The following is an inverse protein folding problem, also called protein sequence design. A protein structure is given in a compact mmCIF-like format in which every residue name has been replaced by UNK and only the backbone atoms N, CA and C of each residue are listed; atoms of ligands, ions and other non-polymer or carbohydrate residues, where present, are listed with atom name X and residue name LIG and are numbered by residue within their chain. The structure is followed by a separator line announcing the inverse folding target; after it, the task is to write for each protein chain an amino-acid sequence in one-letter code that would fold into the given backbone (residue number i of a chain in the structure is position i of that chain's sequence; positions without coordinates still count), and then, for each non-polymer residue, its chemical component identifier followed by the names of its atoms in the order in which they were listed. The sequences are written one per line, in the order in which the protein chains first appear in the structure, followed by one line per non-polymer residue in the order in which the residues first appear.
data_IF_749296505357
#
_entry.id   IF_749296505357
#
_cell.length_a   1.000
_cell.length_b   1.000
_cell.length_c   1.000
_cell.angle_alpha   90.00
_cell.angle_beta   90.00
_cell.angle_gamma   90.00
#
_symmetry.space_group_name_H-M   'P 1'
#
loop_
_entity.id
_entity.type
_entity.pdbx_description
1 polymer ?
#
# COMPACT_ATOMS: atom_id res chain seq x y z
N UNK A 1 19.24 -28.67 -3.39
CA UNK A 1 17.73 -28.60 -2.87
C UNK A 1 17.98 -26.95 -3.43
N UNK A 2 16.69 -26.51 -3.34
CA UNK A 2 16.71 -25.30 -4.49
C UNK A 2 17.56 -24.23 -4.29
N UNK A 3 17.18 -23.77 -3.01
CA UNK A 3 18.23 -22.26 -1.72
C UNK A 3 19.35 -22.81 -2.28
N UNK A 4 20.06 -24.17 -1.89
CA UNK A 4 21.72 -24.02 -1.89
C UNK A 4 22.05 -23.74 -3.02
N UNK A 5 21.64 -24.52 -4.38
CA UNK A 5 21.84 -24.38 -5.54
C UNK A 5 21.70 -23.22 -5.97
N UNK A 6 20.93 -22.24 -5.57
CA UNK A 6 20.72 -20.73 -5.82
C UNK A 6 21.39 -19.72 -5.19
N UNK A 7 21.99 -19.91 -3.80
CA UNK A 7 22.18 -18.90 -3.23
C UNK A 7 23.31 -18.07 -4.02
N UNK A 8 24.32 -18.32 -4.59
CA UNK A 8 24.90 -17.31 -5.38
C UNK A 8 24.29 -16.09 -5.93
N UNK A 9 23.26 -16.57 -6.17
CA UNK A 9 22.61 -15.66 -7.08
C UNK A 9 21.93 -14.69 -6.17
N UNK A 10 21.33 -15.22 -4.78
CA UNK A 10 20.72 -14.12 -3.73
C UNK A 10 21.66 -13.25 -3.23
N UNK A 11 22.83 -13.13 -3.29
CA UNK A 11 23.64 -12.17 -2.98
C UNK A 11 23.10 -10.43 -3.00
N UNK A 12 23.35 -9.80 -2.02
CA UNK A 12 22.86 -8.55 -1.85
C UNK A 12 24.26 -7.88 -1.96
N UNK A 13 23.80 -5.89 -2.77
CA UNK A 13 24.54 -5.06 -2.97
C UNK A 13 25.16 -4.38 -1.95
N UNK A 14 24.77 -4.99 -0.58
CA UNK A 14 25.45 -4.94 0.52
C UNK A 14 26.61 -5.81 1.20
N UNK A 15 26.45 -6.76 0.68
CA UNK A 15 27.74 -7.67 0.97
C UNK A 15 28.91 -7.34 0.30
N UNK A 16 29.59 -6.31 -0.57
CA UNK A 16 30.42 -5.74 -1.11
C UNK A 16 30.45 -4.45 -0.58
N UNK A 17 31.29 -4.58 0.30
CA UNK A 17 32.47 -3.27 0.71
C UNK A 17 33.49 -2.23 0.21
N UNK A 18 33.23 -2.73 -1.28
CA UNK A 18 33.86 -1.70 -2.27
C UNK A 18 33.52 -1.90 -3.60
N UNK A 19 32.84 -1.22 -4.06
CA UNK A 19 32.41 -1.28 -5.59
C UNK A 19 31.68 0.80 -5.28
N UNK A 20 32.34 1.66 -6.36
CA UNK A 20 32.03 2.95 -6.35
C UNK A 20 31.44 2.98 -7.62
N UNK A 21 30.86 1.63 -8.13
CA UNK A 21 30.59 2.00 -9.50
C UNK A 21 29.07 1.45 -9.62
N UNK A 22 28.01 2.73 -9.95
CA UNK A 22 26.48 1.74 -10.19
C UNK A 22 26.67 1.17 -11.14
N UNK A 23 27.44 1.01 -12.03
CA UNK A 23 26.92 -0.01 -13.40
C UNK A 23 27.67 -1.47 -13.13
N UNK A 24 27.83 -2.03 -11.83
CA UNK A 24 28.43 -3.03 -11.33
C UNK A 24 26.96 -4.11 -10.60
N UNK A 25 26.74 -2.69 -10.22
CA UNK A 25 24.90 -3.56 -10.17
C UNK A 25 24.07 -3.75 -10.87
N UNK A 26 23.48 -2.87 -11.91
CA UNK A 26 23.36 -2.61 -13.12
C UNK A 26 23.87 -3.95 -14.15
N UNK A 27 25.09 -4.86 -13.79
CA UNK A 27 25.79 -5.70 -15.14
C UNK A 27 25.65 -7.03 -14.20
N UNK A 28 26.20 -7.24 -12.63
CA UNK A 28 26.24 -8.18 -11.90
C UNK A 28 24.92 -8.71 -11.16
N UNK A 29 24.46 -7.75 -10.33
CA UNK A 29 23.08 -8.28 -9.78
C UNK A 29 21.89 -8.70 -10.81
N UNK A 30 21.84 -7.78 -11.66
CA UNK A 30 20.84 -7.72 -12.57
C UNK A 30 21.27 -8.95 -13.43
N UNK A 31 22.32 -9.77 -13.28
CA UNK A 31 22.37 -10.96 -14.22
C UNK A 31 22.14 -12.22 -13.32
N UNK A 32 22.25 -11.99 -12.02
CA UNK A 32 22.20 -13.02 -10.79
C UNK A 32 20.65 -13.27 -10.68
N UNK A 33 19.97 -11.91 -10.64
CA UNK A 33 18.25 -11.95 -10.84
C UNK A 33 17.70 -12.19 -11.36
N UNK A 34 18.63 -11.85 -12.71
CA UNK A 34 17.98 -12.78 -14.23
C UNK A 34 18.04 -14.67 -13.73
N UNK A 35 19.34 -14.81 -13.47
CA UNK A 35 19.59 -16.13 -13.44
C UNK A 35 18.63 -17.30 -12.46
N UNK A 36 18.50 -16.66 -10.97
CA UNK A 36 17.68 -16.70 -9.97
C UNK A 36 16.44 -17.23 -10.91
N UNK A 37 15.44 -15.97 -11.46
CA UNK A 37 14.25 -16.23 -11.85
C UNK A 37 14.27 -17.29 -12.85
N UNK A 38 15.38 -17.17 -14.06
CA UNK A 38 15.35 -18.16 -15.28
C UNK A 38 15.32 -19.50 -14.00
N UNK A 39 16.00 -19.68 -13.21
CA UNK A 39 15.89 -21.22 -12.55
C UNK A 39 14.40 -21.30 -12.08
N UNK A 40 14.07 -20.42 -11.23
CA UNK A 40 12.72 -20.35 -10.50
C UNK A 40 11.79 -20.92 -11.41
N UNK A 41 11.73 -20.10 -12.62
CA UNK A 41 10.55 -20.36 -13.68
C UNK A 41 10.50 -22.04 -14.16
N UNK A 42 11.74 -22.36 -14.78
CA UNK A 42 11.79 -24.07 -14.90
C UNK A 42 11.54 -24.54 -14.00
N UNK A 43 11.56 -24.45 -12.34
CA UNK A 43 10.80 -25.23 -11.76
C UNK A 43 9.20 -24.81 -11.48
N UNK A 44 9.09 -23.92 -12.14
CA UNK A 44 7.43 -23.54 -11.78
C UNK A 44 6.86 -24.09 -13.34
N UNK A 45 7.69 -24.27 -13.84
CA UNK A 45 7.04 -25.39 -15.28
C UNK A 45 6.69 -26.68 -14.79
N UNK A 46 7.28 -26.84 -13.70
CA UNK A 46 7.12 -28.68 -13.70
C UNK A 46 6.14 -28.43 -12.15
N UNK A 47 5.66 -27.47 -11.29
CA UNK A 47 5.12 -27.63 -10.37
C UNK A 47 3.76 -28.41 -10.66
N UNK A 48 3.05 -28.19 -11.98
CA UNK A 48 1.90 -28.83 -12.67
C UNK A 48 0.74 -27.68 -12.30
N UNK A 49 -0.30 -27.72 -12.60
CA UNK A 49 -1.80 -27.34 -12.04
C UNK A 49 -2.22 -27.55 -11.11
N UNK A 50 -2.75 -26.40 -10.19
CA UNK A 50 -3.87 -26.79 -9.12
C UNK A 50 -4.89 -25.96 -9.39
N UNK A 51 -6.21 -26.22 -8.80
CA UNK A 51 -7.12 -25.65 -8.44
C UNK A 51 -7.10 -24.41 -7.19
N UNK A 52 -7.72 -23.40 -7.66
CA UNK A 52 -7.58 -21.79 -6.96
C UNK A 52 -7.61 -22.55 -5.64
N UNK A 53 -8.42 -23.29 -5.17
CA UNK A 53 -8.77 -23.67 -3.91
C UNK A 53 -7.60 -24.20 -3.01
N UNK A 54 -7.29 -24.81 -4.13
CA UNK A 54 -5.71 -25.67 -3.66
C UNK A 54 -4.53 -24.58 -3.84
N UNK A 55 -4.94 -23.80 -4.35
CA UNK A 55 -3.47 -23.13 -4.32
C UNK A 55 -3.36 -21.81 -3.47
N UNK A 56 -4.41 -21.50 -2.29
CA UNK A 56 -4.77 -21.07 -1.18
C UNK A 56 -3.64 -21.79 -0.46
N UNK A 57 -3.46 -22.54 -0.37
CA UNK A 57 -2.52 -23.56 0.81
C UNK A 57 -1.20 -22.93 0.40
N UNK A 58 -0.54 -22.68 -0.73
CA UNK A 58 0.65 -21.58 -0.62
C UNK A 58 0.83 -20.78 -0.08
N UNK A 59 -0.66 -19.80 0.20
CA UNK A 59 -0.71 -18.65 1.22
C UNK A 59 -0.34 -19.05 2.52
N UNK A 60 0.39 -18.35 3.42
CA UNK A 60 0.78 -18.34 4.59
C UNK A 60 -0.96 -17.20 5.63
N UNK A 61 -1.60 -18.27 6.04
CA UNK A 61 -2.81 -17.25 6.85
C UNK A 61 -1.99 -17.02 8.41
N UNK A 62 -0.91 -17.29 8.63
CA UNK A 62 -0.30 -16.67 10.09
C UNK A 62 -0.46 -17.92 10.73
N UNK A 63 -0.94 -19.20 10.36
CA UNK A 63 -1.01 -20.25 11.62
C UNK A 63 -2.32 -19.47 12.36
N UNK A 64 -3.64 -18.72 11.79
CA UNK A 64 -4.65 -18.14 12.65
C UNK A 64 -3.85 -16.91 13.64
N UNK A 65 -2.33 -16.83 13.99
CA UNK A 65 -2.10 -16.11 15.20
C UNK A 65 -1.40 -15.03 14.63
N UNK A 66 -0.59 -14.88 13.46
CA UNK A 66 0.49 -13.94 13.23
C UNK A 66 -0.61 -12.95 12.04
N UNK A 67 0.05 -11.31 12.91
CA UNK A 67 -1.23 -10.44 11.64
C UNK A 67 -0.35 -10.26 10.75
N UNK A 68 0.96 -10.46 10.86
CA UNK A 68 1.85 -10.33 9.32
C UNK A 68 1.90 -10.57 8.45
N UNK A 69 0.94 -11.94 8.00
CA UNK A 69 0.31 -12.95 6.75
C UNK A 69 -0.34 -12.19 5.96
N UNK A 70 -0.44 -10.58 6.65
CA UNK A 70 -1.07 -10.09 5.53
C UNK A 70 -0.95 -8.28 5.85
N UNK A 71 -0.47 -7.56 5.10
CA UNK A 71 0.16 -6.03 5.46
C UNK A 71 -0.54 -5.24 3.90
N UNK A 72 -0.88 -4.17 4.73
CA UNK A 72 -1.35 -3.27 3.82
C UNK A 72 0.38 -1.88 3.71
N UNK A 73 0.62 -1.60 2.33
CA UNK A 73 1.24 -0.39 2.68
C UNK A 73 0.61 0.83 1.76
N UNK A 74 0.57 1.48 3.02
CA UNK A 74 -0.07 3.28 2.49
C UNK A 74 1.24 3.78 2.31
N UNK A 75 1.13 4.41 0.51
CA UNK A 75 2.44 5.48 0.21
C UNK A 75 1.93 6.26 0.14
N UNK A 76 2.21 6.95 1.19
CA UNK A 76 2.07 8.64 1.26
C UNK A 76 3.11 9.75 0.22
N UNK A 77 3.47 11.18 0.17
CA UNK A 77 4.26 11.58 -0.36
C UNK A 77 6.11 11.20 -0.40
N UNK A 78 5.99 11.58 0.82
CA UNK A 78 7.57 11.13 1.37
C UNK A 78 7.74 10.55 2.03
N UNK A 79 6.72 9.47 2.60
CA UNK A 79 6.78 8.42 3.43
C UNK A 79 6.01 7.28 2.96
N UNK A 80 6.11 6.21 4.08
CA UNK A 80 5.02 5.12 3.81
C UNK A 80 4.61 4.46 5.37
N UNK A 81 3.59 4.07 5.40
CA UNK A 81 3.23 3.53 6.79
C UNK A 81 2.88 2.07 6.29
N UNK A 82 2.64 0.74 7.25
CA UNK A 82 2.48 -0.44 7.15
C UNK A 82 1.48 -0.68 8.08
N UNK A 83 0.18 -1.09 7.76
CA UNK A 83 -0.93 -1.37 8.84
C UNK A 83 -1.09 -3.29 8.49
N UNK A 84 -1.57 -3.89 9.70
CA UNK A 84 -1.94 -5.49 9.45
C UNK A 84 -3.16 -5.47 8.47
N UNK A 85 -3.07 -6.53 7.88
CA UNK A 85 -4.87 -6.84 7.00
C UNK A 85 -4.96 -6.27 6.03
N UNK A 86 -5.80 -6.58 5.02
CA UNK A 86 -6.19 -6.21 3.74
C UNK A 86 -6.49 -4.84 4.47
N UNK A 87 -6.25 -3.66 3.95
CA UNK A 87 -7.34 -2.36 4.25
C UNK A 87 -7.56 -1.74 3.11
N UNK A 88 -8.50 -1.18 3.06
CA UNK A 88 -8.71 0.17 1.84
C UNK A 88 -9.62 -0.73 0.89
N UNK A 89 -9.81 -0.31 -0.29
CA UNK A 89 -10.40 -1.24 -1.65
C UNK A 89 -9.13 -2.27 -2.30
N UNK A 90 -9.34 -2.51 -3.28
CA UNK A 90 -8.38 -3.60 -3.77
C UNK A 90 -7.17 -2.90 -4.64
N UNK A 91 -6.03 -3.31 -4.15
CA UNK A 91 -5.15 -2.09 -4.60
C UNK A 91 -4.67 -2.53 -5.77
N UNK A 92 -4.32 -2.12 -7.00
CA UNK A 92 -3.64 -1.95 -7.94
C UNK A 92 -2.99 -3.20 -8.26
N UNK A 93 -1.72 -3.04 -7.04
CA UNK A 93 -0.69 -4.34 -7.32
C UNK A 93 -0.76 -5.00 -6.06
N UNK A 94 -0.18 -5.86 -5.80
CA UNK A 94 0.03 -6.90 -4.55
C UNK A 94 1.09 -7.98 -4.94
N UNK A 95 1.33 -8.13 -3.52
CA UNK A 95 2.43 -8.90 -3.51
C UNK A 95 3.00 -9.88 -2.75
N UNK A 96 2.99 -11.32 -3.44
CA UNK A 96 3.04 -12.77 -2.39
C UNK A 96 4.91 -12.58 -1.92
N UNK A 97 4.87 -12.40 -1.03
CA UNK A 97 5.89 -12.65 -0.48
C UNK A 97 6.50 -14.35 0.20
N UNK A 98 7.49 -14.76 -0.75
CA UNK A 98 8.14 -16.06 -0.07
C UNK A 98 9.25 -15.81 0.72
N UNK A 99 9.71 -16.70 1.41
CA UNK A 99 11.06 -16.70 2.38
C UNK A 99 12.41 -16.17 1.73
N UNK A 100 13.00 -16.59 0.59
CA UNK A 100 14.03 -16.12 -0.29
C UNK A 100 13.92 -14.58 -0.31
N UNK A 101 12.83 -13.72 -0.73
CA UNK A 101 12.08 -13.01 -0.73
C UNK A 101 12.09 -12.06 0.38
N UNK A 102 11.42 -12.27 1.41
CA UNK A 102 11.61 -11.55 3.13
C UNK A 102 12.76 -11.52 3.34
N UNK A 103 13.60 -12.13 3.43
CA UNK A 103 15.24 -12.37 4.23
C UNK A 103 15.70 -11.15 3.06
N UNK A 104 15.57 -11.16 1.26
CA UNK A 104 16.50 -10.26 0.96
C UNK A 104 16.06 -8.90 1.13
N UNK A 105 14.36 -8.61 1.09
CA UNK A 105 14.34 -7.00 1.56
C UNK A 105 14.67 -6.91 3.02
N UNK A 106 14.96 -8.10 3.61
CA UNK A 106 14.78 -7.59 5.28
C UNK A 106 16.62 -6.93 5.81
N UNK A 107 17.64 -7.74 4.76
CA UNK A 107 18.85 -7.40 5.07
C UNK A 107 19.19 -6.44 3.95
N UNK A 108 18.38 -5.83 3.17
CA UNK A 108 18.63 -4.97 2.26
C UNK A 108 18.29 -3.72 2.58
N UNK A 109 16.94 -3.56 3.57
CA UNK A 109 16.44 -2.70 4.12
C UNK A 109 16.61 -2.30 6.03
N UNK A 110 16.97 -3.59 6.15
CA UNK A 110 17.01 -3.19 7.92
C UNK A 110 18.43 -3.70 8.40
N UNK A 111 19.04 -5.00 7.99
CA UNK A 111 20.31 -5.51 8.59
C UNK A 111 21.49 -4.27 7.96
N UNK A 112 21.25 -4.39 6.72
CA UNK A 112 22.55 -3.88 6.12
C UNK A 112 22.18 -2.30 5.42
N UNK A 113 21.06 -1.65 5.84
CA UNK A 113 20.95 -0.24 5.55
C UNK A 113 21.34 0.40 5.92
N UNK A 114 22.38 1.21 5.94
CA UNK A 114 22.91 2.58 6.50
C UNK A 114 22.48 3.57 6.12
N UNK A 115 21.82 4.20 7.18
CA UNK A 115 20.95 5.44 7.54
C UNK A 115 22.23 6.95 7.30
N UNK A 116 22.97 6.47 7.44
CA UNK A 116 24.03 7.49 6.93
C UNK A 116 25.03 7.65 5.80
N UNK A 117 25.11 6.41 5.38
CA UNK A 117 25.57 5.83 3.97
C UNK A 117 25.43 6.95 3.18
N UNK A 118 26.24 6.70 1.90
CA UNK A 118 26.77 7.90 0.63
C UNK A 118 25.51 8.05 0.32
N UNK A 119 24.99 8.25 -0.94
CA UNK A 119 23.65 8.74 -1.79
C UNK A 119 24.24 7.45 -2.84
N UNK A 120 25.24 6.60 -3.10
CA UNK A 120 25.25 5.69 -3.97
C UNK A 120 24.74 4.55 -2.87
N UNK A 121 24.72 4.26 -1.54
CA UNK A 121 24.67 3.29 -0.76
C UNK A 121 22.55 2.82 -1.21
N UNK A 122 22.13 4.49 -0.75
CA UNK A 122 20.97 5.10 -1.11
C UNK A 122 19.78 4.11 -2.00
N UNK A 123 20.74 5.03 -3.14
CA UNK A 123 20.53 4.54 -4.47
C UNK A 123 20.61 3.41 -5.10
N UNK A 124 21.49 2.56 -4.29
CA UNK A 124 21.67 1.39 -5.41
C UNK A 124 21.03 0.37 -4.33
N UNK A 125 20.23 0.56 -3.10
CA UNK A 125 19.45 -0.21 -2.11
C UNK A 125 18.18 -0.03 -2.92
N UNK A 126 17.74 1.26 -3.66
CA UNK A 126 16.41 1.71 -4.17
C UNK A 126 16.35 0.76 -4.98
N UNK A 127 17.30 0.76 -6.34
CA UNK A 127 17.17 0.43 -7.41
C UNK A 127 17.00 -1.24 -6.86
N UNK A 128 17.71 -1.85 -6.14
CA UNK A 128 17.12 -3.49 -5.84
C UNK A 128 16.27 -3.53 -5.13
N UNK A 129 15.65 -2.77 -4.40
CA UNK A 129 14.25 -2.77 -4.42
C UNK A 129 13.12 -2.99 -5.00
N UNK A 130 13.18 -2.03 -5.92
CA UNK A 130 12.29 -2.05 -7.69
C UNK A 130 12.61 -3.11 -8.03
N UNK A 131 13.61 -4.55 -8.30
CA UNK A 131 13.30 -6.07 -8.63
C UNK A 131 12.89 -6.58 -7.44
N UNK A 132 12.89 -6.29 -5.69
CA UNK A 132 12.47 -7.33 -5.47
C UNK A 132 10.93 -7.45 -5.19
N UNK A 133 10.56 -6.08 -5.41
CA UNK A 133 9.10 -5.86 -5.91
C UNK A 133 8.51 -6.21 -6.79
N UNK A 134 9.19 -6.04 -8.12
CA UNK A 134 8.90 -7.12 -9.30
C UNK A 134 8.61 -8.08 -9.22
N UNK A 135 9.74 -9.20 -8.31
CA UNK A 135 9.07 -10.55 -7.80
C UNK A 135 8.58 -10.66 -7.23
N UNK A 136 8.01 -9.85 -6.00
CA UNK A 136 6.56 -10.30 -5.53
C UNK A 136 5.46 -10.36 -6.50
N UNK A 137 5.04 -9.12 -7.21
CA UNK A 137 4.05 -8.91 -7.98
C UNK A 137 4.12 -9.71 -8.67
N UNK A 138 5.23 -10.24 -9.24
CA UNK A 138 5.48 -11.60 -10.36
C UNK A 138 4.76 -12.87 -9.62
N UNK A 139 4.94 -13.38 -8.21
CA UNK A 139 4.72 -14.30 -7.06
C UNK A 139 3.17 -13.95 -7.45
N UNK A 140 2.24 -12.67 -7.27
CA UNK A 140 1.24 -12.71 -7.03
C UNK A 140 0.41 -12.96 -8.17
N UNK A 141 1.06 -12.83 -9.86
CA UNK A 141 0.51 -13.21 -11.33
C UNK A 141 0.63 -14.19 -11.24
N UNK A 142 1.65 -15.10 -10.38
CA UNK A 142 1.97 -16.28 -10.98
C UNK A 142 0.53 -17.29 -10.17
N UNK A 143 -0.39 -16.59 -9.29
CA UNK A 143 -1.93 -17.54 -8.88
C UNK A 143 -3.06 -17.35 -10.07
N UNK A 144 -2.95 -16.13 -11.11
CA UNK A 144 -3.85 -15.83 -12.06
C UNK A 144 -3.93 -16.62 -13.48
N UNK A 145 -4.85 -16.46 -14.26
CA UNK A 145 -4.96 -17.20 -15.31
C UNK A 145 -4.17 -16.25 -16.21
N UNK A 146 -2.88 -17.28 -16.56
CA UNK A 146 -1.90 -17.09 -17.84
C UNK A 146 -2.14 -16.16 -18.70
N UNK A 147 -3.38 -15.95 -19.49
CA UNK A 147 -4.00 -15.33 -20.67
C UNK A 147 -4.23 -13.75 -19.84
N UNK A 148 -4.07 -13.54 -19.02
CA UNK A 148 -4.18 -12.43 -18.45
C UNK A 148 -3.17 -11.08 -18.00
N UNK A 149 -1.75 -12.63 -17.24
CA UNK A 149 -1.20 -11.85 -16.46
C UNK A 149 -0.46 -10.95 -17.21
N UNK A 150 0.00 -11.13 -18.56
CA UNK A 150 0.73 -10.07 -19.22
C UNK A 150 0.31 -8.47 -19.48
N UNK A 151 -1.10 -8.51 -19.67
CA UNK A 151 -1.96 -7.43 -19.70
C UNK A 151 -1.76 -6.92 -18.28
N UNK A 152 -2.41 -7.37 -17.47
CA UNK A 152 -2.08 -6.91 -15.74
C UNK A 152 -0.86 -6.20 -15.66
N UNK A 153 0.33 -7.28 -15.74
CA UNK A 153 1.62 -6.38 -15.52
C UNK A 153 1.89 -5.80 -16.81
N UNK A 154 1.62 -5.52 -17.81
CA UNK A 154 2.00 -4.31 -19.02
C UNK A 154 1.15 -3.22 -18.57
N UNK A 155 0.13 -3.06 -17.44
CA UNK A 155 -1.01 -2.11 -17.40
C UNK A 155 -0.15 -1.30 -15.79
N UNK A 156 0.61 -2.53 -14.89
CA UNK A 156 1.22 -1.37 -14.18
C UNK A 156 2.81 -0.97 -14.58
N UNK A 157 3.45 -1.15 -15.72
CA UNK A 157 4.63 -0.82 -16.53
C UNK A 157 3.94 0.21 -17.49
N UNK A 158 3.21 0.24 -17.63
CA UNK A 158 2.53 1.24 -18.81
C UNK A 158 3.09 2.35 -19.02
N UNK A 159 4.14 3.19 -18.25
CA UNK A 159 4.46 4.38 -17.89
C UNK A 159 5.81 4.17 -18.14
N UNK A 160 6.82 3.48 -18.77
CA UNK A 160 8.27 3.26 -18.31
C UNK A 160 8.39 3.60 -20.01
N UNK A 161 9.91 4.42 -19.23
CA UNK A 161 10.33 5.46 -20.52
C UNK A 161 11.08 4.51 -21.33
N UNK A 162 10.91 4.73 -22.72
CA UNK A 162 11.57 3.72 -23.46
C UNK A 162 13.34 3.12 -23.23
N UNK A 163 13.90 4.18 -22.61
CA UNK A 163 15.33 3.76 -22.28
C UNK A 163 15.49 2.56 -20.97
N UNK A 164 14.36 2.37 -20.08
CA UNK A 164 14.05 1.90 -18.76
C UNK A 164 13.76 0.56 -18.91
N UNK A 165 13.12 0.37 -20.06
CA UNK A 165 12.12 -1.06 -20.48
C UNK A 165 13.37 -2.08 -21.35
N UNK A 166 14.65 -1.78 -21.72
CA UNK A 166 15.70 -2.44 -21.49
C UNK A 166 16.31 -3.11 -20.40
N UNK A 167 16.26 -2.43 -19.09
CA UNK A 167 17.01 -3.17 -17.99
C UNK A 167 15.85 -4.21 -17.18
N UNK A 168 14.38 -4.37 -18.02
CA UNK A 168 13.34 -5.48 -17.11
C UNK A 168 12.77 -6.48 -18.30
N UNK A 169 14.17 -7.02 -18.75
CA UNK A 169 13.95 -8.04 -20.09
C UNK A 169 14.47 -9.28 -19.01
N UNK A 170 13.75 -9.50 -17.96
CA UNK A 170 13.95 -10.63 -17.76
C UNK A 170 13.24 -11.77 -18.76
N UNK A 171 13.31 -12.77 -18.78
CA UNK A 171 11.97 -13.85 -19.51
C UNK A 171 10.60 -13.89 -19.13
N UNK A 172 10.29 -13.71 -19.92
CA UNK A 172 8.22 -13.78 -19.47
C UNK A 172 7.90 -15.13 -19.47
N UNK A 173 8.30 -15.78 -19.95
CA UNK A 173 8.11 -17.30 -20.38
C UNK A 173 6.97 -17.64 -19.59
N UNK A 174 7.01 -17.46 -18.15
CA UNK A 174 6.67 -18.16 -17.17
C UNK A 174 4.96 -17.23 -17.13
N UNK A 175 4.99 -16.49 -17.53
CA UNK A 175 3.24 -15.49 -18.00
C UNK A 175 2.74 -16.72 -18.55
N UNK A 176 3.26 -17.43 -19.28
CA UNK A 176 2.48 -18.48 -20.50
C UNK A 176 2.19 -19.86 -19.48
N UNK A 177 2.89 -20.17 -18.53
CA UNK A 177 2.80 -21.40 -17.54
C UNK A 177 1.30 -21.16 -16.84
N UNK A 178 0.39 -22.26 -17.20
CA UNK A 178 -0.80 -22.68 -16.41
C UNK A 178 -0.52 -22.94 -15.11
N UNK A 179 -0.35 -22.22 -13.71
CA UNK A 179 -0.59 -22.54 -12.73
C UNK A 179 -1.90 -23.23 -11.84
N UNK A 180 -2.29 -21.68 -12.24
CA UNK A 180 -3.67 -22.10 -10.99
C UNK A 180 -5.25 -21.85 -12.68
N UNK A 181 -5.72 -23.01 -11.96
CA UNK A 181 -7.60 -23.03 -12.45
C UNK A 181 -8.46 -22.65 -11.88
N UNK A 182 -9.79 -22.90 -12.55
CA UNK A 182 -10.74 -22.96 -11.58
C UNK A 182 -11.65 -21.61 -11.23
N UNK A 183 -11.08 -20.44 -11.59
CA UNK A 183 -11.75 -19.16 -11.43
C UNK A 183 -13.26 -19.58 -12.22
N UNK A 184 -14.21 -18.59 -11.60
CA UNK A 184 -15.49 -18.67 -12.46
C UNK A 184 -15.91 -16.95 -12.68
N UNK A 185 -15.91 -16.02 -12.41
CA UNK A 185 -15.37 -14.65 -12.54
C UNK A 185 -14.91 -14.24 -14.00
N UNK A 186 -15.36 -12.99 -14.91
CA UNK A 186 -15.01 -12.35 -15.71
C UNK A 186 -14.09 -11.59 -14.78
N UNK A 187 -13.60 -11.27 -13.87
CA UNK A 187 -12.77 -10.48 -12.82
C UNK A 187 -11.52 -11.63 -12.22
N UNK A 188 -10.93 -12.18 -13.31
CA UNK A 188 -10.24 -13.05 -11.92
C UNK A 188 -9.45 -12.45 -10.73
N UNK A 189 -8.92 -11.47 -11.31
CA UNK A 189 -7.87 -10.74 -10.37
C UNK A 189 -8.76 -10.24 -8.55
N UNK A 190 -10.33 -9.69 -9.12
CA UNK A 190 -11.14 -9.90 -8.34
C UNK A 190 -11.52 -11.18 -7.60
N UNK A 191 -11.46 -11.86 -7.77
CA UNK A 191 -11.80 -13.15 -7.27
C UNK A 191 -11.06 -13.48 -6.62
N UNK A 192 -9.54 -13.84 -7.11
CA UNK A 192 -8.18 -13.75 -6.57
C UNK A 192 -8.30 -13.26 -4.94
N UNK A 193 -8.75 -11.69 -4.91
CA UNK A 193 -8.40 -11.27 -3.61
C UNK A 193 -9.67 -11.87 -3.06
N UNK A 194 -10.90 -12.03 -2.98
CA UNK A 194 -11.81 -12.87 -2.54
C UNK A 194 -11.69 -13.71 -1.77
N UNK A 195 -10.47 -15.25 -2.62
CA UNK A 195 -9.58 -15.85 -2.13
C UNK A 195 -8.55 -15.88 -0.89
N UNK A 196 -7.93 -14.81 -1.33
CA UNK A 196 -6.76 -14.41 -0.29
C UNK A 196 -7.68 -13.85 1.07
N UNK A 197 -8.25 -12.91 0.86
CA UNK A 197 -9.04 -12.57 2.09
C UNK A 197 -9.94 -13.57 2.92
N UNK A 198 -10.73 -14.42 2.10
CA UNK A 198 -10.64 -15.63 3.03
C UNK A 198 -9.89 -16.53 3.83
N UNK A 199 -8.60 -16.91 3.12
CA UNK A 199 -7.59 -17.63 3.46
C UNK A 199 -6.76 -16.47 4.72
N UNK A 200 -7.12 -15.40 4.93
CA UNK A 200 -6.07 -14.73 6.02
C UNK A 200 -7.16 -13.98 7.14
N UNK A 201 -8.68 -14.94 7.14
CA UNK A 201 -9.58 -13.82 7.48
C UNK A 201 -9.53 -14.44 9.32
N UNK A 202 -8.43 -15.12 9.67
CA UNK A 202 -8.42 -15.38 10.78
C UNK A 202 -7.36 -14.15 11.64
N UNK A 203 -6.71 -13.70 10.87
CA UNK A 203 -5.72 -12.26 11.07
C UNK A 203 -5.82 -11.36 10.32
N UNK A 204 -6.42 -11.13 9.40
CA UNK A 204 -6.75 -9.70 8.81
C UNK A 204 -7.26 -8.64 9.97
N UNK A 205 -6.97 -7.91 9.70
CA UNK A 205 -7.70 -6.39 10.27
C UNK A 205 -8.87 -6.09 10.31
N UNK A 206 -9.63 -5.92 10.79
CA UNK A 206 -10.90 -4.97 10.73
C UNK A 206 -11.32 -3.78 9.98
N UNK A 207 -10.35 -3.18 9.72
CA UNK A 207 -10.12 -1.68 8.77
C UNK A 207 -11.09 -1.79 7.46
N UNK A 208 -11.31 -2.88 6.81
CA UNK A 208 -12.25 -3.12 5.84
C UNK A 208 -13.85 -2.37 5.31
N UNK A 209 -14.51 -2.77 6.74
CA UNK A 209 -15.56 -2.41 6.66
C UNK A 209 -16.04 -0.97 6.44
N UNK A 210 -15.16 -0.32 6.57
CA UNK A 210 -15.77 1.19 6.21
C UNK A 210 -15.24 1.36 4.86
N UNK A 211 -14.27 0.58 3.78
CA UNK A 211 -13.90 1.45 2.65
C UNK A 211 -14.40 0.14 1.72
N UNK A 212 -14.94 -1.17 2.09
CA UNK A 212 -15.87 -2.30 1.08
C UNK A 212 -16.93 -2.55 1.75
N UNK A 213 -18.06 -2.82 1.46
CA UNK A 213 -19.02 -3.32 2.50
C UNK A 213 -19.91 -4.20 1.71
N UNK A 214 -19.46 -5.52 1.49
CA UNK A 214 -19.59 -6.78 0.35
C UNK A 214 -20.17 -7.94 1.19
N UNK A 215 -19.76 -8.10 2.24
CA UNK A 215 -20.03 -9.05 2.74
C UNK A 215 -21.38 -8.81 4.35
N UNK A 216 -22.10 -10.19 4.34
CA UNK A 216 -22.98 -10.32 5.10
C UNK A 216 -22.97 -9.55 6.63
N UNK A 217 -21.91 -9.37 7.03
CA UNK A 217 -20.82 -9.33 8.43
C UNK A 217 -20.63 -7.85 8.83
N UNK A 218 -20.86 -6.99 7.35
CA UNK A 218 -20.52 -5.38 7.56
C UNK A 218 -20.74 -4.68 8.56
N UNK A 219 -21.80 -5.03 9.48
CA UNK A 219 -22.53 -4.58 10.45
C UNK A 219 -21.81 -4.71 11.87
N UNK A 220 -20.96 -5.39 11.99
CA UNK A 220 -20.46 -6.27 13.34
C UNK A 220 -19.23 -4.87 13.37
N UNK A 221 -19.01 -3.56 13.37
CA UNK A 221 -18.01 -2.47 13.62
C UNK A 221 -18.80 -2.09 14.64
N UNK A 222 -18.46 -1.70 16.52
CA UNK A 222 -19.12 -0.90 17.20
C UNK A 222 -19.13 0.70 17.09
N UNK A 223 -19.45 0.85 15.55
CA UNK A 223 -19.66 2.70 15.12
C UNK A 223 -21.40 2.61 15.67
N UNK A 224 -21.57 4.19 15.42
CA UNK A 224 -23.14 3.88 15.40
C UNK A 224 -23.53 4.26 13.74
N UNK A 225 -24.34 3.92 13.28
CA UNK A 225 -24.74 3.54 12.02
C UNK A 225 -24.70 4.57 11.37
N UNK A 226 -25.46 6.03 11.15
CA UNK A 226 -24.99 7.58 11.02
C UNK A 226 -23.57 7.51 10.78
N UNK A 227 -22.43 7.12 11.73
CA UNK A 227 -21.23 7.55 11.57
C UNK A 227 -20.81 6.75 10.57
N UNK A 228 -20.78 5.22 10.55
CA UNK A 228 -20.22 4.20 9.54
C UNK A 228 -21.03 4.95 8.05
N UNK A 229 -22.24 5.12 7.96
CA UNK A 229 -22.79 5.37 6.40
C UNK A 229 -22.00 6.72 6.19
N UNK A 230 -21.70 8.32 7.12
CA UNK A 230 -20.96 9.03 6.84
C UNK A 230 -19.54 8.42 6.04
N UNK A 231 -18.68 7.74 6.82
CA UNK A 231 -17.39 7.16 6.22
C UNK A 231 -17.49 7.07 5.34
N UNK A 232 -17.89 5.73 5.34
CA UNK A 232 -18.25 4.95 3.96
C UNK A 232 -19.03 5.71 2.07
N UNK A 233 -19.53 6.89 2.80
CA UNK A 233 -19.74 8.13 1.61
C UNK A 233 -18.47 8.13 1.14
N UNK A 234 -17.85 8.46 2.11
CA UNK A 234 -16.25 9.63 2.45
C UNK A 234 -15.24 8.49 1.42
N UNK A 235 -15.35 7.26 2.03
CA UNK A 235 -14.54 6.18 1.38
C UNK A 235 -14.50 5.88 -0.13
N UNK A 236 -15.98 5.98 -0.62
CA UNK A 236 -16.40 5.68 -2.06
C UNK A 236 -15.86 6.92 -3.09
N UNK A 237 -15.39 8.19 -2.44
CA UNK A 237 -14.63 9.29 -3.14
C UNK A 237 -13.65 8.65 -3.83
N UNK A 238 -13.20 9.03 -5.50
CA UNK A 238 -12.46 8.63 -5.81
C UNK A 238 -12.17 9.72 -7.54
N UNK A 239 -11.04 9.29 -7.89
CA UNK A 239 -10.64 10.02 -9.07
C UNK A 239 -10.05 11.70 -8.82
N UNK A 240 -9.98 12.46 -10.37
CA UNK A 240 -9.48 13.58 -10.50
C UNK A 240 -10.19 14.38 -9.27
N UNK A 241 -11.43 14.28 -8.69
CA UNK A 241 -11.43 15.78 -7.32
C UNK A 241 -10.23 14.66 -6.31
N UNK A 242 -9.83 13.64 -5.99
CA UNK A 242 -8.92 13.92 -4.46
C UNK A 242 -7.68 14.48 -5.00
N UNK A 243 -7.58 15.28 -5.95
CA UNK A 243 -6.12 16.09 -6.62
C UNK A 243 -6.00 16.72 -5.38
N UNK A 244 -6.77 17.94 -4.95
CA UNK A 244 -6.76 18.85 -3.54
C UNK A 244 -7.30 18.33 -1.97
N UNK A 245 -7.06 17.23 -2.17
CA UNK A 245 -7.17 16.35 -0.99
C UNK A 245 -5.67 16.39 -0.56
N UNK A 246 -5.31 16.76 1.11
CA UNK A 246 -4.39 15.99 1.54
C UNK A 246 -3.61 14.76 1.58
N UNK A 247 -2.57 13.88 1.76
CA UNK A 247 -2.26 12.86 1.84
C UNK A 247 -2.74 11.92 2.49
N UNK A 248 -2.68 12.61 4.03
CA UNK A 248 -3.24 11.81 4.99
C UNK A 248 -3.80 13.13 6.14
N UNK A 249 -4.98 12.47 6.10
CA UNK A 249 -5.87 13.55 6.86
C UNK A 249 -6.74 13.10 8.03
N UNK A 250 -6.17 13.61 9.46
CA UNK A 250 -6.88 13.23 10.86
C UNK A 250 -8.57 14.00 10.89
N UNK A 251 -9.72 13.17 11.18
CA UNK A 251 -10.36 13.60 11.72
C UNK A 251 -11.10 13.23 12.81
N UNK A 252 -11.22 13.86 13.59
CA UNK A 252 -12.30 14.04 15.32
C UNK A 252 -13.13 13.98 15.15
N UNK A 253 -14.33 12.92 15.52
CA UNK A 253 -15.68 12.81 15.56
C UNK A 253 -15.65 13.38 17.41
N UNK A 254 -16.68 14.67 17.78
CA UNK A 254 -16.48 14.88 19.00
C UNK A 254 -18.08 14.05 18.87
N UNK A 255 -18.17 13.16 20.16
CA UNK A 255 -19.47 12.43 20.59
C UNK A 255 -20.04 13.71 21.71
N UNK A 256 -21.20 13.39 21.76
CA UNK A 256 -22.21 13.87 22.98
C UNK A 256 -21.42 13.91 24.73
N UNK A 257 -21.01 12.76 24.50
CA UNK A 257 -20.50 12.43 25.67
C UNK A 257 -18.98 12.73 26.01
N UNK A 258 -18.43 13.13 26.95
CA UNK A 258 -17.46 13.75 26.78
C UNK A 258 -15.90 12.39 27.22
N UNK A 259 -14.91 12.53 26.21
CA UNK A 259 -14.04 11.59 26.77
C UNK A 259 -14.48 10.03 25.09
N UNK A 260 -15.70 10.13 24.66
CA UNK A 260 -15.93 9.15 23.59
C UNK A 260 -15.65 9.40 22.33
N UNK A 261 -15.11 10.40 22.55
CA UNK A 261 -14.50 11.23 20.84
C UNK A 261 -13.66 10.46 20.00
N UNK A 262 -14.19 10.18 18.67
CA UNK A 262 -13.79 9.37 17.80
C UNK A 262 -12.58 9.62 16.60
N UNK A 263 -11.38 9.03 16.23
CA UNK A 263 -10.82 9.02 16.14
C UNK A 263 -10.03 8.39 14.38
N UNK A 264 -10.46 8.94 12.96
CA UNK A 264 -10.33 8.40 11.82
C UNK A 264 -9.28 9.22 11.28
N UNK A 265 -8.63 8.35 10.11
CA UNK A 265 -7.54 8.62 9.22
C UNK A 265 -8.06 8.47 7.98
N UNK A 266 -8.28 9.87 6.47
CA UNK A 266 -8.18 9.45 5.38
C UNK A 266 -7.11 9.54 4.85
N UNK A 267 -7.48 8.86 4.31
CA UNK A 267 -5.96 8.21 3.57
C UNK A 267 -6.03 7.96 1.91
N UNK A 268 -5.21 9.30 1.30
CA UNK A 268 -5.47 9.31 -0.10
C UNK A 268 -4.52 8.34 -0.96
N UNK A 269 -5.00 7.38 -1.58
CA UNK A 269 -4.18 6.79 -2.36
C UNK A 269 -3.96 7.03 -3.89
N UNK A 270 -2.61 7.52 -3.87
CA UNK A 270 -2.08 7.97 -5.37
C UNK A 270 -1.93 7.04 -6.15
N UNK A 271 -2.41 6.97 -7.31
CA UNK A 271 -1.99 5.73 -8.50
C UNK A 271 -1.06 6.53 -8.97
N UNK A 272 0.25 5.73 -9.49
CA UNK A 272 1.36 5.92 -10.29
C UNK A 272 1.55 4.75 -11.64
N UNK A 273 1.15 4.94 -12.44
CA UNK A 273 1.55 4.49 -13.83
C UNK A 273 2.80 4.08 -13.83
N UNK A 274 3.93 4.75 -13.59
CA UNK A 274 4.92 4.28 -13.36
C UNK A 274 5.64 4.17 -11.74
N UNK A 275 5.59 2.95 -11.12
CA UNK A 275 5.76 2.10 -9.95
C UNK A 275 7.37 2.50 -9.77
N UNK A 276 8.15 2.71 -10.80
CA UNK A 276 9.91 3.36 -10.54
C UNK A 276 9.66 4.58 -9.47
N UNK A 277 10.23 4.11 -8.41
CA UNK A 277 10.18 5.03 -7.67
C UNK A 277 11.68 6.32 -8.35
N UNK A 278 12.45 5.73 -8.53
CA UNK A 278 13.94 6.32 -8.49
C UNK A 278 14.25 7.73 -9.11
N UNK A 279 13.04 7.88 -9.94
CA UNK A 279 13.50 9.08 -11.10
C UNK A 279 11.89 9.97 -11.34
N UNK A 280 10.91 9.43 -10.10
CA UNK A 280 9.56 11.01 -10.54
C UNK A 280 9.26 11.25 -9.53
N UNK A 281 9.31 12.36 -9.84
CA UNK A 281 8.72 13.76 -8.92
C UNK A 281 7.08 13.51 -9.01
N UNK A 282 6.42 14.28 -8.03
CA UNK A 282 5.09 14.41 -8.11
C UNK A 282 4.33 15.48 -9.34
N UNK A 283 5.36 16.37 -10.01
CA UNK A 283 5.18 17.16 -10.75
C UNK A 283 5.10 16.29 -11.92
N UNK A 284 5.60 15.11 -11.91
CA UNK A 284 5.44 13.72 -13.42
C UNK A 284 3.95 12.89 -13.45
N UNK A 285 2.96 13.25 -11.96
CA UNK A 285 1.88 12.59 -12.38
C UNK A 285 1.35 13.31 -13.49
N UNK A 286 0.78 12.13 -14.39
CA UNK A 286 -0.17 12.62 -15.46
C UNK A 286 -1.72 12.62 -14.94
N UNK A 287 -2.40 13.40 -15.82
CA UNK A 287 -4.26 13.28 -15.24
C UNK A 287 -4.70 11.33 -15.14
N UNK A 288 -4.36 11.27 -16.05
CA UNK A 288 -4.70 9.52 -16.15
C UNK A 288 -4.28 8.50 -14.89
N UNK A 289 -2.86 9.04 -14.46
CA UNK A 289 -2.82 8.73 -12.81
C UNK A 289 -3.72 9.27 -11.52
N UNK A 290 -4.05 10.57 -11.72
CA UNK A 290 -5.11 10.84 -10.98
C UNK A 290 -6.54 10.66 -10.96
N UNK A 291 -6.85 10.23 -12.39
CA UNK A 291 -8.16 9.92 -12.61
C UNK A 291 -8.21 8.30 -11.80
N UNK A 292 -7.13 7.94 -10.94
CA UNK A 292 -7.21 6.33 -10.58
C UNK A 292 -6.77 7.10 -8.75
N UNK A 293 -6.92 7.82 -8.41
CA UNK A 293 -6.66 8.12 -7.14
C UNK A 293 -8.17 7.64 -6.17
N UNK A 294 -7.55 6.91 -5.09
CA UNK A 294 -8.70 7.04 -4.33
C UNK A 294 -9.20 7.42 -2.42
N UNK A 295 -9.18 6.96 -1.88
CA UNK A 295 -9.75 7.30 -0.45
C UNK A 295 -9.87 6.40 0.67
N UNK A 296 -8.99 6.44 1.19
CA UNK A 296 -8.81 4.57 2.44
C UNK A 296 -9.69 5.66 4.07
N UNK A 297 -10.33 5.00 4.56
CA UNK A 297 -10.68 5.51 5.92
C UNK A 297 -10.59 4.52 6.81
N UNK A 298 -9.80 4.74 7.74
CA UNK A 298 -9.23 3.98 9.03
C UNK A 298 -10.29 4.41 10.46
N UNK A 299 -10.35 3.72 11.12
CA UNK A 299 -10.43 4.29 12.55
C UNK A 299 -9.50 4.25 13.62
N UNK A 300 -7.98 4.12 13.10
CA UNK A 300 -7.24 4.74 13.86
C UNK A 300 -6.26 5.84 12.94
N UNK A 301 -5.38 6.41 13.96
CA UNK A 301 -4.32 7.42 13.31
C UNK A 301 -3.31 6.10 12.67
N UNK A 302 -3.41 6.87 11.60
CA UNK A 302 -2.22 6.35 10.34
C UNK A 302 -1.24 6.79 9.86
N UNK A 303 0.19 6.66 10.59
CA UNK A 303 1.30 7.19 10.20
C UNK A 303 1.41 8.23 11.13
N UNK A 304 2.77 8.92 10.80
CA UNK A 304 3.47 9.79 11.93
C UNK A 304 3.21 11.22 10.88
N UNK A 305 2.71 11.52 10.11
CA UNK A 305 3.03 12.78 9.19
C UNK A 305 1.79 13.04 8.69
N UNK A 306 0.84 13.44 9.74
CA UNK A 306 -0.44 13.88 9.02
C UNK A 306 -0.27 15.60 8.53
N UNK A 307 -1.02 15.21 7.61
CA UNK A 307 -1.12 17.05 6.60
C UNK A 307 -2.07 17.92 7.19
N UNK A 308 -3.06 17.10 7.58
CA UNK A 308 -4.42 18.52 8.11
C UNK A 308 -5.27 17.28 9.15
N UNK A 309 -5.78 18.58 9.69
CA UNK A 309 -6.94 17.95 10.93
C UNK A 309 -8.29 18.94 10.36
N UNK A 310 -9.30 17.65 11.03
CA UNK A 310 -10.55 17.97 11.18
C UNK A 310 -11.09 17.58 11.86
N UNK A 311 -12.42 18.68 12.67
CA UNK A 311 -12.79 18.18 13.84
C UNK A 311 -14.49 18.65 13.36
N UNK A 312 -15.38 17.27 13.97
CA UNK A 312 -16.66 17.21 13.22
C UNK A 312 -17.17 16.95 14.47
N UNK A 313 -18.35 17.93 14.69
CA UNK A 313 -19.84 16.94 16.07
C UNK A 313 -20.27 15.77 15.21
N UNK A 314 -20.58 14.79 16.24
CA UNK A 314 -21.39 13.92 15.77
C UNK A 314 -22.85 14.58 15.19
N UNK A 315 -23.65 15.59 15.61
CA UNK A 315 -24.81 16.02 14.67
C UNK A 315 -24.63 16.00 13.65
N UNK A 316 -23.40 17.02 12.83
CA UNK A 316 -22.81 17.53 12.24
C UNK A 316 -22.18 16.50 10.93
N UNK A 317 -22.07 14.85 11.35
CA UNK A 317 -20.78 14.24 10.45
C UNK A 317 -21.95 13.72 9.44
N UNK A 318 -23.19 13.62 8.85
CA UNK A 318 -23.65 13.42 7.83
C UNK A 318 -23.42 14.87 6.56
N UNK A 319 -23.49 15.77 7.31
CA UNK A 319 -23.50 17.00 6.45
C UNK A 319 -22.32 17.16 6.16
N UNK A 320 -21.00 16.70 7.01
CA UNK A 320 -19.35 16.77 6.70
C UNK A 320 -19.38 15.75 5.83
N UNK A 321 -19.76 14.29 5.51
CA UNK A 321 -19.55 13.72 4.64
C UNK A 321 -20.15 13.98 2.83
N UNK A 322 -21.25 14.80 3.31
CA UNK A 322 -21.59 15.38 2.04
C UNK A 322 -21.02 16.38 1.49
N UNK A 323 -20.65 17.60 1.89
CA UNK A 323 -19.80 18.59 1.91
C UNK A 323 -18.60 18.06 1.28
N UNK A 324 -18.03 16.99 1.71
CA UNK A 324 -16.74 16.27 1.24
C UNK A 324 -16.90 15.25 0.18
N UNK A 325 -17.90 15.10 -0.38
CA UNK A 325 -18.01 14.39 -1.35
C UNK A 325 -18.50 15.47 -2.70
N UNK A 326 -18.89 16.53 -1.73
CA UNK A 326 -19.38 17.59 -3.04
C UNK A 326 -17.61 18.26 -3.67
N UNK A 327 -16.63 18.31 -3.26
CA UNK A 327 -15.37 19.01 -3.56
C UNK A 327 -15.17 18.39 -4.94
N UNK A 328 -15.06 19.25 -5.37
CA UNK A 328 -14.36 19.35 -7.16
C UNK A 328 -12.91 19.79 -7.69
N UNK A 329 -12.77 20.77 -6.98
CA UNK A 329 -11.78 21.76 -6.57
C UNK A 329 -10.99 22.51 -5.40
N UNK A 330 -10.47 23.43 -6.08
CA UNK A 330 -9.24 23.98 -4.84
C UNK A 330 -10.52 24.98 -3.79
N UNK A 331 -11.00 25.47 -4.60
CA UNK A 331 -12.20 26.50 -3.73
C UNK A 331 -13.00 25.41 -3.20
N UNK A 332 -13.50 24.49 -3.78
CA UNK A 332 -14.60 23.59 -2.64
C UNK A 332 -13.92 22.67 -1.76
N UNK A 333 -12.74 22.38 -1.75
CA UNK A 333 -11.67 22.17 -0.86
C UNK A 333 -11.22 23.04 0.35
N UNK A 334 -11.28 24.65 -0.35
CA UNK A 334 -10.88 25.93 1.13
C UNK A 334 -12.52 25.99 1.81
N UNK A 335 -13.38 26.24 0.84
CA UNK A 335 -14.52 26.56 1.81
C UNK A 335 -15.23 24.97 2.75
N UNK A 336 -14.78 23.99 2.57
CA UNK A 336 -14.95 22.48 3.22
C UNK A 336 -13.98 22.67 4.72
N UNK A 337 -12.37 23.17 4.31
CA UNK A 337 -11.71 23.38 5.16
C UNK A 337 -11.96 25.06 6.16
N UNK A 338 -12.19 25.54 5.40
CA UNK A 338 -12.97 27.14 6.31
C UNK A 338 -14.19 26.31 7.30
N UNK A 339 -15.11 25.62 7.59
CA UNK A 339 -16.08 24.99 7.63
C UNK A 339 -15.48 23.78 9.38
N UNK A 340 -14.62 22.79 8.89
CA UNK A 340 -14.32 21.73 9.46
C UNK A 340 -12.35 21.58 9.81
N UNK A 341 -12.05 22.34 9.29
CA UNK A 341 -10.62 22.19 8.89
C UNK A 341 -9.70 23.10 10.45
N UNK A 342 -8.91 22.49 11.03
CA UNK A 342 -7.79 23.04 11.82
C UNK A 342 -7.11 23.62 11.31
N UNK A 343 -6.75 24.90 11.21
CA UNK A 343 -5.30 25.68 10.72
C UNK A 343 -4.53 25.76 11.50
N UNK A 344 -3.43 26.17 11.62
CA UNK A 344 -2.26 26.39 12.33
C UNK A 344 -2.63 27.90 12.77
N UNK A 345 -2.92 28.82 12.38
CA UNK A 345 -3.26 30.09 12.90
C UNK A 345 -4.76 30.00 14.35
N UNK A 346 -5.39 28.75 14.28
CA UNK A 346 -6.68 28.78 14.73
C UNK A 346 -6.19 28.51 16.42
N UNK A 347 -6.49 29.41 17.47
CA UNK A 347 -6.72 29.11 18.68
C UNK A 347 -5.96 27.61 19.38
N UNK A 348 -7.53 26.70 18.85
CA UNK A 348 -7.37 25.43 19.24
C UNK A 348 -6.51 24.39 18.70
N UNK A 349 -5.40 24.66 17.72
CA UNK A 349 -4.82 24.07 16.79
C UNK A 349 -3.81 23.15 17.61
N UNK A 350 -3.04 23.69 18.24
CA UNK A 350 -2.22 23.08 19.59
C UNK A 350 -3.51 22.01 20.85
N UNK A 351 -4.59 22.08 21.09
CA UNK A 351 -5.14 21.33 21.63
C UNK A 351 -5.67 20.16 21.31
N UNK A 352 -5.67 20.32 19.49
CA UNK A 352 -6.33 19.21 18.90
C UNK A 352 -5.10 18.65 18.43
N UNK A 353 -3.94 19.17 17.82
CA UNK A 353 -2.80 18.11 17.96
C UNK A 353 -2.25 17.39 19.26
N UNK A 354 -2.85 18.16 20.41
CA UNK A 354 -2.40 17.26 21.43
C UNK A 354 -3.39 16.09 22.06
N UNK A 355 -4.61 16.43 21.35
CA UNK A 355 -5.43 15.17 21.62
C UNK A 355 -5.04 14.22 20.82
N UNK A 356 -4.93 14.16 19.47
CA UNK A 356 -4.58 13.49 18.71
C UNK A 356 -3.20 12.50 19.42
N UNK A 357 -2.22 13.12 19.70
CA UNK A 357 -0.93 12.90 20.27
C UNK A 357 -1.37 11.83 20.83
N UNK A 358 -2.71 12.40 22.29
CA UNK A 358 -2.85 11.52 23.46
C UNK A 358 -3.48 10.14 22.96
N UNK A 359 -4.29 10.28 21.44
CA UNK A 359 -5.14 9.31 21.11
C UNK A 359 -4.04 8.20 20.65
N UNK A 360 -2.74 8.96 19.72
CA UNK A 360 -2.23 7.75 19.63
C UNK A 360 -1.14 7.05 20.33
N UNK A 361 -0.42 7.31 21.24
CA UNK A 361 -0.29 7.10 21.97
C UNK A 361 -0.95 5.65 23.00
N UNK A 362 -2.33 6.21 23.22
CA UNK A 362 -3.46 5.38 24.00
C UNK A 362 -3.95 4.10 22.75
N UNK A 363 -3.75 4.57 21.47
CA UNK A 363 -4.03 3.03 20.18
C UNK A 363 -2.95 2.53 20.37
N UNK A 364 -1.37 2.91 20.15
CA UNK A 364 -0.41 1.87 19.84
C UNK A 364 0.26 2.33 21.05
N UNK A 365 0.54 2.23 22.01
CA UNK A 365 1.53 2.73 23.15
C UNK A 365 2.97 2.13 22.99
N UNK A 366 3.40 1.11 22.14
CA UNK A 366 4.61 0.55 21.63
C UNK A 366 5.55 1.44 20.79
N UNK A 367 4.30 1.81 19.34
CA UNK A 367 4.74 2.36 18.38
C UNK A 367 4.29 3.28 18.09
N UNK A 368 3.17 3.90 18.94
CA UNK A 368 3.36 5.68 18.83
C UNK A 368 4.03 6.45 19.46
N UNK A 369 4.76 6.99 18.11
CA UNK A 369 5.56 7.77 17.86
C UNK A 369 5.64 9.72 18.15
N UNK A 370 6.15 10.46 18.16
CA UNK A 370 5.14 11.54 17.67
C UNK A 370 5.14 11.89 16.28
N UNK A 371 3.78 12.93 16.21
CA UNK A 371 3.16 13.45 15.30
C UNK A 371 3.96 14.12 14.73
N UNK A 372 4.75 14.48 14.07
CA UNK A 372 5.64 14.96 13.10
C UNK A 372 4.67 16.19 12.03
N UNK A 373 4.50 17.78 12.24
CA UNK A 373 3.57 18.80 12.04
C UNK A 373 4.27 19.44 10.92
N UNK A 374 5.77 19.11 10.56
CA UNK A 374 6.10 19.71 9.60
C UNK A 374 5.68 19.68 8.06
N UNK A 375 4.96 18.86 8.06
CA UNK A 375 4.21 18.69 6.30
C UNK A 375 2.43 19.29 6.88
N UNK A 376 2.68 19.81 7.41
CA UNK A 376 1.26 20.29 8.10
C UNK A 376 0.84 21.17 6.88
N UNK A 377 -0.42 21.45 6.65
CA UNK A 377 -0.72 22.39 5.16
C UNK A 377 -1.75 23.45 6.24
N UNK A 378 -1.58 24.48 5.26
CA UNK A 378 -2.10 25.98 5.79
C UNK A 378 -2.57 26.15 4.27
N UNK A 379 -3.42 25.60 4.19
CA UNK A 379 -4.67 25.39 3.09
C UNK A 379 -5.69 26.10 3.31
#
# INVERSE_FOLDING_TARGET
GFLGETADDLQLPVDSSGLLNPLSIWTRYWQRQRRYMETKQSMFETIGTHDIQHAMNFIWDGDGQNPSASLTVFRHFDSGSVAYGLIGDYPETTWVIDYPLLERIHYLLVAGFDVYGNLTHQANTRIYMDFLRMEGEDHFLAFLPANQREAIRNSWYAGLRTGVKNFFTAPQAWLQVESVTGYRSQHPQQELYTYIQKRVSAVASKGRHLNHCDDANCNEQPLPAKIMQALQQIAAIQGQRLHVFPDVAFVRIRMNEPGEDLAFSLIRNKAYKNVISAFTDENGRDRSDIEQDTLTVVNWLEGAYPNFFFSVAESDIEAFAQHCAQIQNMEDYKAFAERYGIRRTQKEFWKLADWFQDRLHAMQPIRGGLLDLNRYENR
#
